data_IF_419792096868
#
_entry.id   IF_419792096868
#
_cell.length_a   1.000
_cell.length_b   1.000
_cell.length_c   1.000
_cell.angle_alpha   90.00
_cell.angle_beta   90.00
_cell.angle_gamma   90.00
#
_symmetry.space_group_name_H-M   'P 1'
#
loop_
_entity.id
_entity.type
_entity.pdbx_description
1 polymer ?
#
# COMPACT_ATOMS: atom_id res chain seq x y z
N UNK A 1 -0.89 -9.39 12.02
CA UNK A 1 0.85 -9.27 11.51
C UNK A 1 0.65 -7.63 10.68
N UNK A 2 1.40 -6.59 11.10
CA UNK A 2 1.01 -5.26 11.43
C UNK A 2 1.64 -4.64 10.57
N UNK A 3 2.04 -3.76 9.63
CA UNK A 3 3.34 -2.85 8.82
C UNK A 3 2.99 -1.78 8.56
N UNK A 4 3.59 -0.31 8.95
CA UNK A 4 3.55 0.99 8.80
C UNK A 4 4.26 0.89 7.23
N UNK A 5 3.48 1.46 6.36
CA UNK A 5 4.12 1.59 5.29
C UNK A 5 4.44 3.14 5.07
N UNK A 6 5.25 3.75 3.63
CA UNK A 6 5.57 5.12 3.69
C UNK A 6 4.23 5.90 2.82
N UNK A 7 3.56 7.11 3.21
CA UNK A 7 2.76 7.49 2.48
C UNK A 7 2.66 7.31 0.99
N UNK A 8 1.99 7.30 0.44
CA UNK A 8 2.68 6.97 -1.41
C UNK A 8 2.34 8.49 -2.26
N UNK A 9 3.54 8.28 -2.94
CA UNK A 9 4.03 8.94 -3.78
C UNK A 9 2.91 10.29 -4.36
N UNK A 10 3.18 11.45 -4.90
CA UNK A 10 2.15 12.43 -5.09
C UNK A 10 2.22 11.98 -6.82
N UNK A 11 2.81 11.31 -7.47
CA UNK A 11 3.38 10.66 -8.89
C UNK A 11 1.89 10.21 -9.11
N UNK A 12 1.82 8.86 -8.19
CA UNK A 12 0.89 7.67 -8.23
C UNK A 12 -0.61 8.24 -8.34
N UNK A 13 -0.62 9.18 -7.81
CA UNK A 13 -2.16 9.87 -8.01
C UNK A 13 -2.61 9.76 -9.42
N UNK A 14 -4.09 9.29 -9.38
CA UNK A 14 -4.91 9.27 -10.59
C UNK A 14 -4.87 10.51 -11.26
N UNK A 15 -5.10 11.31 -10.71
CA UNK A 15 -5.43 12.88 -11.30
C UNK A 15 -3.63 13.71 -11.30
N UNK A 16 -2.79 12.99 -11.07
CA UNK A 16 -1.13 13.19 -11.47
C UNK A 16 -0.79 13.69 -13.02
N UNK A 17 -0.54 14.48 -13.23
CA UNK A 17 0.04 14.81 -14.97
C UNK A 17 1.52 14.98 -14.91
N UNK A 18 1.76 13.51 -14.95
CA UNK A 18 2.96 12.66 -15.24
C UNK A 18 3.46 12.32 -16.27
N UNK A 19 4.51 12.48 -16.71
CA UNK A 19 4.87 11.94 -18.52
C UNK A 19 5.30 10.26 -17.86
N UNK A 20 5.02 9.47 -18.87
CA UNK A 20 5.03 7.73 -18.42
C UNK A 20 5.97 7.11 -17.90
N UNK A 21 7.06 7.71 -17.94
CA UNK A 21 8.43 7.18 -17.79
C UNK A 21 8.51 7.55 -16.11
N UNK A 22 8.09 9.07 -16.03
CA UNK A 22 7.66 9.13 -14.40
C UNK A 22 7.28 8.07 -13.43
N UNK A 23 6.05 8.27 -14.27
CA UNK A 23 5.88 7.22 -13.65
C UNK A 23 5.53 5.64 -13.49
N UNK A 24 6.20 5.18 -14.28
CA UNK A 24 6.90 4.00 -14.47
C UNK A 24 7.99 3.98 -13.35
N UNK A 25 8.86 5.01 -13.01
CA UNK A 25 9.70 4.95 -12.05
C UNK A 25 9.08 5.33 -10.69
N UNK A 26 8.27 5.58 -10.46
CA UNK A 26 7.37 6.09 -9.12
C UNK A 26 7.18 4.84 -8.78
N UNK A 27 5.98 4.19 -9.94
CA UNK A 27 5.32 3.20 -9.21
C UNK A 27 7.04 1.75 -8.82
N UNK A 28 8.03 1.89 -9.61
CA UNK A 28 8.76 0.78 -9.01
C UNK A 28 9.66 1.38 -8.04
N UNK A 29 9.81 2.69 -7.36
CA UNK A 29 10.44 3.17 -6.54
C UNK A 29 9.93 2.88 -4.98
N UNK A 30 8.25 3.34 -5.50
CA UNK A 30 7.57 3.09 -4.06
C UNK A 30 7.28 1.50 -4.19
N UNK A 31 6.88 0.12 -4.83
CA UNK A 31 7.15 -0.82 -4.91
C UNK A 31 8.03 -1.53 -4.29
N UNK A 32 9.59 -0.90 -4.56
CA UNK A 32 10.80 -1.28 -4.00
C UNK A 32 10.56 -1.18 -2.27
N UNK A 33 10.37 0.36 -2.09
CA UNK A 33 10.19 0.71 -1.31
C UNK A 33 9.34 0.60 0.29
N UNK A 34 8.12 -0.02 -0.44
CA UNK A 34 6.75 -0.68 0.15
C UNK A 34 7.68 -2.54 0.26
N UNK A 35 8.19 -3.01 -0.42
CA UNK A 35 8.91 -4.49 -0.25
C UNK A 35 10.18 -4.18 0.98
N UNK A 36 11.13 -3.45 1.25
CA UNK A 36 11.73 -3.11 1.86
C UNK A 36 11.33 -2.24 3.08
N UNK A 37 10.27 -1.98 3.39
CA UNK A 37 9.77 -1.49 4.83
C UNK A 37 8.71 -2.88 5.27
N UNK A 38 8.45 -3.78 4.50
CA UNK A 38 7.83 -4.73 5.23
C UNK A 38 8.70 -5.84 5.44
N UNK A 39 9.95 -5.91 4.64
CA UNK A 39 10.89 -6.72 5.52
C UNK A 39 11.54 -6.29 6.52
N UNK A 40 11.81 -5.26 7.22
CA UNK A 40 12.92 -4.57 7.79
C UNK A 40 11.92 -4.71 9.11
N UNK A 41 10.16 -5.00 9.01
CA UNK A 41 9.31 -4.86 9.97
C UNK A 41 9.01 -6.08 10.03
N UNK A 42 10.07 -7.58 9.94
CA UNK A 42 9.73 -8.82 9.91
C UNK A 42 9.01 -9.62 9.02
N UNK A 43 8.52 -8.69 8.18
CA UNK A 43 7.87 -9.65 6.88
C UNK A 43 8.18 -10.93 6.27
N UNK A 44 7.67 -11.82 5.84
CA UNK A 44 8.02 -12.97 5.08
C UNK A 44 7.17 -13.66 4.28
N UNK A 45 7.28 -14.79 3.88
CA UNK A 45 6.18 -15.27 2.74
C UNK A 45 5.16 -15.53 3.76
N UNK A 46 4.26 -16.40 3.07
CA UNK A 46 3.11 -16.72 4.11
C UNK A 46 2.22 -17.60 3.17
N UNK A 47 2.38 -18.66 3.96
CA UNK A 47 1.05 -19.88 3.45
C UNK A 47 0.37 -19.62 3.80
N UNK A 48 -0.99 -19.07 3.19
CA UNK A 48 -2.03 -19.07 3.32
C UNK A 48 -3.13 -19.36 1.53
N UNK A 49 -4.58 -19.59 1.84
CA UNK A 49 -4.94 -19.27 0.78
C UNK A 49 -5.48 -18.11 0.16
N UNK A 50 -5.56 -17.72 1.06
CA UNK A 50 -5.23 -15.83 0.49
C UNK A 50 -5.40 -15.00 2.16
N UNK A 51 -5.40 -13.72 1.79
CA UNK A 51 -5.44 -12.96 2.74
C UNK A 51 -6.62 -11.82 2.92
N UNK A 52 -6.46 -11.39 4.56
CA UNK A 52 -7.48 -10.08 4.71
C UNK A 52 -6.49 -8.97 4.89
N UNK A 53 -6.22 -7.60 3.94
CA UNK A 53 -5.88 -7.00 3.96
C UNK A 53 -6.68 -5.32 4.55
N UNK A 54 -6.37 -4.90 5.74
CA UNK A 54 -7.05 -3.75 5.99
C UNK A 54 -5.83 -2.63 5.66
N UNK A 55 -6.33 -1.53 5.07
CA UNK A 55 -5.46 -0.80 4.85
C UNK A 55 -6.26 0.48 5.29
N UNK A 56 -5.27 1.44 6.35
CA UNK A 56 -6.03 2.47 6.62
C UNK A 56 -5.04 3.81 6.36
N UNK A 57 -5.48 4.67 5.95
CA UNK A 57 -4.80 6.07 5.26
C UNK A 57 -4.71 6.83 6.40
N UNK A 58 -3.30 7.29 6.80
CA UNK A 58 -3.28 8.64 7.16
C UNK A 58 -2.41 9.56 6.68
N UNK A 59 -3.71 10.40 6.06
CA UNK A 59 -2.72 11.86 5.06
C UNK A 59 -1.91 12.53 5.61
N UNK A 60 -0.96 12.97 4.89
CA UNK A 60 0.17 13.84 5.89
C UNK A 60 -0.40 15.53 6.06
N UNK A 61 -1.98 15.73 5.62
CA UNK A 61 -2.29 16.86 5.92
C UNK A 61 -4.21 16.76 5.97
N UNK A 62 -4.62 18.00 6.31
CA UNK A 62 -6.04 17.86 6.24
C UNK A 62 -6.80 18.16 5.21
N UNK A 63 -6.02 18.29 4.30
CA UNK A 63 -6.85 18.06 2.83
C UNK A 63 -7.33 16.86 2.61
N UNK A 64 -8.98 17.08 2.19
CA UNK A 64 -9.47 16.12 1.53
C UNK A 64 -8.97 15.30 0.69
N UNK A 65 -9.01 14.09 1.20
CA UNK A 65 -8.93 12.74 0.05
C UNK A 65 -9.87 11.52 -0.33
N UNK A 66 -10.35 11.73 -1.54
CA UNK A 66 -10.99 10.39 -1.23
C UNK A 66 -10.23 9.06 -1.61
N UNK A 67 -11.25 8.46 -1.00
CA UNK A 67 -10.83 7.14 -0.17
C UNK A 67 -10.03 6.27 -1.58
N UNK A 68 -11.03 6.10 -2.94
CA UNK A 68 -10.47 5.25 -3.72
C UNK A 68 -9.14 5.74 -4.25
N UNK A 69 -9.08 7.28 -4.64
CA UNK A 69 -7.59 7.90 -4.91
C UNK A 69 -6.77 7.19 -4.02
N UNK A 70 -6.79 7.20 -2.46
CA UNK A 70 -5.58 6.41 -1.88
C UNK A 70 -5.71 5.25 -2.05
N UNK A 71 -6.74 4.36 -2.43
CA UNK A 71 -6.40 3.28 -2.69
C UNK A 71 -5.69 3.09 -4.59
N UNK A 72 -5.97 4.09 -5.26
CA UNK A 72 -5.07 3.85 -6.52
C UNK A 72 -3.86 4.44 -6.16
N UNK A 73 -3.61 5.33 -5.14
CA UNK A 73 -2.06 5.49 -5.03
C UNK A 73 -1.45 4.41 -4.42
N UNK A 74 -2.17 3.74 -3.44
CA UNK A 74 -1.52 2.77 -2.95
C UNK A 74 -0.94 1.45 -4.06
N UNK A 75 -1.40 0.98 -5.03
CA UNK A 75 -1.29 0.05 -5.82
C UNK A 75 0.08 -0.22 -5.89
N UNK A 76 0.95 0.43 -6.47
CA UNK A 76 2.34 -0.08 -5.99
C UNK A 76 3.12 -0.87 -4.58
N UNK A 77 2.19 -0.52 -3.67
CA UNK A 77 2.45 -0.71 -2.70
C UNK A 77 1.83 -2.13 -1.91
N UNK A 78 0.74 -2.56 -2.62
CA UNK A 78 -0.05 -3.73 -2.60
C UNK A 78 1.02 -5.00 -3.69
N UNK A 79 1.89 -4.04 -4.18
CA UNK A 79 2.52 -4.91 -5.59
C UNK A 79 3.78 -5.47 -4.92
N UNK A 80 4.13 -4.45 -4.11
CA UNK A 80 5.60 -4.34 -3.51
C UNK A 80 5.27 -5.74 -2.28
N UNK A 81 3.94 -5.13 -1.50
CA UNK A 81 3.24 -6.76 -0.11
C UNK A 81 3.60 -8.20 -1.27
N UNK A 82 3.01 -8.41 -2.17
CA UNK A 82 3.07 -9.33 -2.65
C UNK A 82 4.24 -9.88 -2.95
N UNK A 83 5.10 -8.83 -3.27
CA UNK A 83 6.83 -9.37 -3.78
C UNK A 83 7.43 -10.15 -2.49
N UNK A 84 6.94 -9.66 -1.21
CA UNK A 84 7.38 -10.54 -0.08
C UNK A 84 6.50 -11.58 0.65
N UNK A 85 5.08 -11.39 0.63
CA UNK A 85 4.43 -12.09 1.41
C UNK A 85 4.21 -13.63 0.65
N UNK A 86 4.35 -12.80 -1.28
CA UNK A 86 4.14 -14.45 -1.98
C UNK A 86 2.63 -15.14 -1.63
N UNK A 87 2.07 -13.86 -1.38
CA UNK A 87 0.22 -14.47 -2.11
C UNK A 87 -0.05 -13.65 -2.92
N UNK A 88 -0.79 -13.92 -3.87
CA UNK A 88 -1.01 -13.08 -4.93
C UNK A 88 -2.44 -12.28 -4.44
N UNK A 89 -2.71 -10.94 -5.00
CA UNK A 89 -3.09 -10.26 -4.57
C UNK A 89 -5.04 -10.52 -5.01
N UNK A 90 -5.11 -11.19 -6.26
CA UNK A 90 -6.01 -11.77 -6.80
C UNK A 90 -7.01 -12.85 -5.54
N UNK A 91 -6.16 -13.24 -4.14
CA UNK A 91 -6.44 -13.72 -3.43
C UNK A 91 -6.62 -12.92 -2.42
N UNK A 92 -6.75 -11.82 -2.27
CA UNK A 92 -6.84 -11.05 -1.16
C UNK A 92 -7.94 -10.55 -0.86
N UNK A 93 -8.82 -10.08 -0.09
CA UNK A 93 -9.84 -9.73 0.45
C UNK A 93 -9.77 -7.95 1.00
N UNK A 94 -9.69 -6.95 0.35
CA UNK A 94 -9.08 -5.80 0.98
C UNK A 94 -10.44 -4.37 1.60
N UNK A 95 -10.07 -4.27 2.83
CA UNK A 95 -10.39 -3.14 3.73
C UNK A 95 -9.92 -1.94 3.59
N UNK A 96 -10.60 -0.69 3.16
CA UNK A 96 -9.88 0.15 3.22
C UNK A 96 -10.39 1.75 4.00
N UNK A 97 -9.94 2.19 4.72
CA UNK A 97 -10.37 3.25 5.40
C UNK A 97 -9.43 4.08 5.41
N UNK A 98 -10.39 5.75 6.08
CA UNK A 98 -9.24 6.59 6.19
C UNK A 98 -9.17 6.99 7.97
N UNK A 99 -8.40 7.03 8.39
CA UNK A 99 -7.97 7.87 9.59
C UNK A 99 -8.51 9.20 9.87
N UNK A 100 -8.83 9.34 11.18
CA UNK A 100 -9.55 10.77 11.30
C UNK A 100 -8.07 11.54 11.37
N UNK A 101 -7.11 11.14 11.64
CA UNK A 101 -5.66 11.79 12.26
C UNK A 101 -4.91 11.90 11.14
N UNK A 102 -3.99 13.04 11.27
CA UNK A 102 -2.73 13.02 10.20
C UNK A 102 -1.65 12.46 10.65
N UNK A 103 -1.22 12.31 9.47
CA UNK A 103 0.22 10.94 10.08
C UNK A 103 0.96 10.50 8.68
N UNK A 104 0.58 11.00 7.70
CA UNK A 104 1.34 10.59 6.40
C UNK A 104 2.29 8.99 6.49
N UNK A 105 1.29 8.26 6.57
CA UNK A 105 1.76 6.55 6.30
C UNK A 105 0.62 6.27 6.01
N UNK A 106 0.39 4.91 6.00
CA UNK A 106 -0.34 3.88 5.59
C UNK A 106 -0.11 2.71 6.54
N UNK A 107 -0.91 2.39 7.25
CA UNK A 107 -0.94 0.94 8.05
C UNK A 107 -1.57 -0.12 7.36
N UNK A 108 -0.70 -1.27 7.82
CA UNK A 108 -1.43 -2.42 6.62
C UNK A 108 -1.41 -3.59 7.69
N UNK A 109 -2.79 -4.02 8.04
CA UNK A 109 -3.20 -4.86 8.98
C UNK A 109 -3.42 -6.47 7.56
N UNK A 110 -2.43 -7.36 8.27
CA UNK A 110 -3.33 -8.80 7.23
C UNK A 110 -3.20 -9.80 8.25
N UNK A 111 -4.71 -10.60 8.16
CA UNK A 111 -4.90 -11.36 8.54
C UNK A 111 -4.85 -13.10 7.35
N UNK A 112 -4.00 -13.93 7.54
CA UNK A 112 -4.55 -14.95 6.57
C UNK A 112 -5.77 -15.36 6.43
N UNK A 113 -6.34 -16.23 5.68
CA UNK A 113 -7.37 -16.76 5.26
C UNK A 113 -6.87 -18.15 5.26
N UNK A 114 -8.23 -18.69 6.05
CA UNK A 114 -8.35 -20.56 6.20
C UNK A 114 -8.08 -20.93 4.69
#
# INVERSE_FOLDING_TARGET
MEFTMPWPLKELSPNARVHWAQLAKAKKSYRQACAWTALSQGAKPIEAKGLHVTLTFYPPSRRAIDLDNCLARFKAGIDGLVDVLKVDDSKWKITIEKADEIGGFVKVQIDPLP
#
